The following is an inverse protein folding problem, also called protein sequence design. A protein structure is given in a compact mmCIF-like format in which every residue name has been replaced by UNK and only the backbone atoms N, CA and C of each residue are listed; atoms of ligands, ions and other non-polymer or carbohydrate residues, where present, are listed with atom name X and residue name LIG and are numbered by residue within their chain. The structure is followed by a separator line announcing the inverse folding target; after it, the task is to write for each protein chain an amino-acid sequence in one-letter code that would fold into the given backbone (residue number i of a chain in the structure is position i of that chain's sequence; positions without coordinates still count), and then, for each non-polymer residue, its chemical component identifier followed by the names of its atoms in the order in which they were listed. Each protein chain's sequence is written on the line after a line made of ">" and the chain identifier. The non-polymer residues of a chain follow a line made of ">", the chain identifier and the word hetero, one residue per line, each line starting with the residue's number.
data_IF_967185857679
#
_entry.id   IF_967185857679
#
_cell.length_a   1.000
_cell.length_b   1.000
_cell.length_c   1.000
_cell.angle_alpha   90.00
_cell.angle_beta   90.00
_cell.angle_gamma   90.00
#
_symmetry.space_group_name_H-M   'P 1'
#
loop_
_entity.id
_entity.type
_entity.pdbx_description
1 polymer ?
#
# COMPACT_ATOMS: atom_id res chain seq x y z
N UNK A 1 34.87 33.94 18.66
CA UNK A 1 33.87 34.10 20.38
C UNK A 1 33.85 32.48 20.97
N UNK A 2 33.82 32.62 22.38
CA UNK A 2 33.83 31.39 23.08
C UNK A 2 32.88 30.36 23.15
N UNK A 3 32.31 29.56 23.29
CA UNK A 3 31.34 28.74 23.87
C UNK A 3 31.32 28.45 25.29
N UNK A 4 30.73 28.96 26.05
CA UNK A 4 30.86 28.68 27.49
C UNK A 4 29.79 27.76 27.95
N UNK A 5 30.67 26.80 28.90
CA UNK A 5 29.45 26.13 29.41
C UNK A 5 28.22 27.05 30.24
N UNK A 6 27.34 26.59 30.86
CA UNK A 6 26.19 26.70 31.35
C UNK A 6 26.60 27.64 32.61
N UNK A 7 27.32 26.56 33.17
CA UNK A 7 27.65 26.92 34.63
C UNK A 7 28.69 27.44 34.96
N UNK A 8 29.81 27.65 33.87
CA UNK A 8 30.86 29.08 33.70
C UNK A 8 30.02 30.30 33.66
N UNK A 9 28.89 30.32 32.77
CA UNK A 9 27.62 31.30 32.55
C UNK A 9 27.21 32.02 33.81
N UNK A 10 26.46 30.97 34.57
CA UNK A 10 26.04 31.48 36.08
C UNK A 10 26.90 31.67 37.00
N UNK A 11 28.58 31.74 36.94
CA UNK A 11 29.24 32.40 37.78
C UNK A 11 29.32 33.73 37.42
N UNK A 12 29.34 34.02 36.49
CA UNK A 12 29.29 35.15 35.94
C UNK A 12 28.37 36.60 36.39
N UNK A 13 26.65 35.76 36.65
CA UNK A 13 26.04 36.34 36.70
C UNK A 13 25.22 36.65 38.00
N UNK A 14 25.98 36.43 39.16
CA UNK A 14 26.14 36.17 40.60
C UNK A 14 25.37 37.68 41.18
N UNK A 15 24.67 37.48 42.25
CA UNK A 15 24.58 38.70 43.06
C UNK A 15 25.84 39.50 43.65
N UNK A 16 25.54 40.72 42.95
CA UNK A 16 26.71 41.48 43.02
C UNK A 16 27.84 41.19 42.14
N UNK A 17 27.63 40.32 41.21
CA UNK A 17 29.02 40.05 40.26
C UNK A 17 28.12 41.25 38.87
N UNK A 18 28.84 41.61 38.25
CA UNK A 18 28.68 42.72 37.03
C UNK A 18 29.72 41.81 35.47
N UNK A 19 29.23 40.54 34.87
CA UNK A 19 29.86 40.26 33.95
C UNK A 19 30.66 41.92 32.89
N UNK A 20 31.82 41.36 32.59
CA UNK A 20 32.63 42.29 31.64
C UNK A 20 31.57 42.01 30.29
N UNK A 21 31.91 42.82 29.41
CA UNK A 21 31.47 42.76 28.06
C UNK A 21 31.46 41.39 27.18
N UNK A 22 32.58 40.76 27.12
CA UNK A 22 33.18 40.28 26.78
C UNK A 22 32.17 38.83 27.48
N UNK A 23 32.25 38.43 28.60
CA UNK A 23 31.34 37.40 29.41
C UNK A 23 29.86 37.70 28.63
N UNK A 24 29.80 38.50 28.69
CA UNK A 24 28.31 39.32 28.29
C UNK A 24 27.97 38.86 26.71
N UNK A 25 28.61 39.10 25.71
CA UNK A 25 28.69 38.84 24.40
C UNK A 25 28.64 37.12 24.62
N UNK A 26 29.93 36.20 25.01
CA UNK A 26 30.26 34.99 25.59
C UNK A 26 28.75 34.32 25.78
N UNK A 27 27.97 34.98 26.81
CA UNK A 27 26.55 33.92 27.13
C UNK A 27 25.55 34.46 25.63
N UNK A 28 25.42 35.19 25.37
CA UNK A 28 24.27 35.29 24.02
C UNK A 28 24.66 34.13 22.98
N UNK A 29 26.44 34.56 22.69
CA UNK A 29 26.72 33.24 21.71
C UNK A 29 26.67 31.98 22.10
N UNK A 30 26.73 31.69 23.22
CA UNK A 30 26.59 30.14 24.02
C UNK A 30 25.00 29.70 23.80
N UNK A 31 24.19 30.60 23.74
CA UNK A 31 22.82 30.34 23.29
C UNK A 31 21.82 30.23 22.15
N UNK A 32 21.33 29.30 21.02
CA UNK A 32 21.17 29.11 19.96
C UNK A 32 19.82 30.67 20.06
N UNK A 33 19.93 31.21 18.70
CA UNK A 33 18.82 31.97 18.90
C UNK A 33 17.69 31.31 18.52
N UNK A 34 16.27 31.34 18.52
CA UNK A 34 14.50 31.27 18.00
C UNK A 34 14.49 30.71 16.84
N UNK A 35 15.50 31.99 15.59
CA UNK A 35 15.24 32.12 13.88
C UNK A 35 16.33 31.04 13.64
N UNK A 36 17.04 30.40 14.56
CA UNK A 36 18.04 29.72 13.97
C UNK A 36 17.90 28.33 13.60
N UNK A 37 18.13 27.80 12.80
CA UNK A 37 17.55 25.93 12.73
C UNK A 37 18.48 25.29 13.19
N UNK A 38 18.19 24.07 14.28
CA UNK A 38 18.69 23.23 14.97
C UNK A 38 19.07 22.42 13.81
N UNK A 39 20.76 21.73 13.99
CA UNK A 39 20.76 20.77 13.10
C UNK A 39 20.65 19.15 13.66
N UNK A 40 20.08 18.62 12.91
CA UNK A 40 19.92 17.11 13.41
C UNK A 40 21.10 16.42 13.93
N UNK A 41 21.91 16.51 13.43
CA UNK A 41 23.27 15.83 14.70
C UNK A 41 22.79 16.21 15.58
N UNK A 42 22.45 17.47 15.99
CA UNK A 42 22.69 18.10 17.90
C UNK A 42 21.10 17.38 18.70
N UNK A 43 20.15 16.69 17.59
CA UNK A 43 19.24 16.30 18.43
C UNK A 43 19.31 14.61 19.32
N UNK A 44 19.96 14.77 20.17
CA UNK A 44 19.50 13.18 20.82
C UNK A 44 18.52 12.34 20.52
N UNK A 45 18.50 11.54 20.29
CA UNK A 45 16.86 10.40 19.94
C UNK A 45 17.07 10.74 18.13
N UNK A 46 17.37 11.41 17.48
CA UNK A 46 16.31 11.88 16.42
C UNK A 46 16.96 10.29 15.76
N UNK A 47 18.11 9.78 15.56
CA UNK A 47 18.34 8.55 14.84
C UNK A 47 16.91 7.94 15.18
N UNK A 48 17.06 7.27 16.89
CA UNK A 48 15.74 6.20 17.18
C UNK A 48 14.34 6.80 16.49
N UNK A 49 13.94 8.31 16.29
CA UNK A 49 13.17 8.09 16.11
C UNK A 49 12.63 8.03 14.62
N UNK A 50 13.62 7.93 13.79
CA UNK A 50 14.04 8.32 12.79
C UNK A 50 14.18 6.29 12.22
N UNK A 51 15.21 5.78 12.59
CA UNK A 51 15.08 4.64 12.80
C UNK A 51 14.41 3.61 13.34
N UNK A 52 13.92 3.95 14.28
CA UNK A 52 12.61 3.22 14.82
C UNK A 52 12.00 2.15 13.78
N UNK A 53 12.42 0.46 13.88
CA UNK A 53 11.53 -0.31 13.18
C UNK A 53 10.24 -0.05 12.52
N UNK A 54 9.97 0.14 11.50
CA UNK A 54 8.64 0.64 11.38
C UNK A 54 7.76 -0.49 11.28
N UNK A 55 7.41 -0.28 12.30
CA UNK A 55 6.49 -1.96 13.63
C UNK A 55 5.10 -1.47 13.21
N UNK A 56 4.90 -1.82 11.27
CA UNK A 56 3.44 -1.50 11.24
C UNK A 56 2.39 -2.60 12.44
N UNK A 57 1.48 -1.84 12.80
CA UNK A 57 0.23 -2.58 13.66
C UNK A 57 -0.80 -3.28 12.87
N UNK A 58 -1.23 -4.66 13.46
CA UNK A 58 -2.44 -4.76 12.57
C UNK A 58 -3.30 -3.98 12.30
N UNK A 59 -4.12 -4.04 10.74
CA UNK A 59 -4.75 -3.12 10.42
C UNK A 59 -3.90 -1.46 9.75
N UNK A 60 -2.81 -1.43 9.49
CA UNK A 60 -1.76 -0.35 9.04
C UNK A 60 -0.66 -1.38 7.69
N UNK A 61 -0.67 -0.35 6.99
CA UNK A 61 -0.03 -0.51 5.93
C UNK A 61 1.15 0.35 5.35
N UNK A 62 2.44 -0.70 5.08
CA UNK A 62 3.19 -0.19 3.58
C UNK A 62 2.46 0.23 2.90
N UNK A 63 2.13 1.71 1.88
CA UNK A 63 2.01 1.92 1.06
C UNK A 63 2.83 2.41 -0.11
N UNK A 64 3.10 1.90 -0.98
CA UNK A 64 3.99 2.40 -2.45
C UNK A 64 3.36 2.74 -3.36
N UNK A 65 3.60 3.91 -3.69
CA UNK A 65 2.77 5.03 -4.79
C UNK A 65 3.16 4.81 -6.23
N UNK A 66 2.80 4.34 -7.07
CA UNK A 66 2.35 4.34 -8.45
C UNK A 66 2.05 5.35 -9.18
N UNK A 67 2.93 5.98 -9.78
CA UNK A 67 2.67 6.60 -11.00
C UNK A 67 1.18 6.89 -12.15
N UNK A 68 0.42 7.67 -11.85
CA UNK A 68 0.25 9.22 -10.97
C UNK A 68 0.11 9.19 -10.07
N UNK A 69 0.23 8.53 -9.06
CA UNK A 69 -1.10 8.72 -7.65
C UNK A 69 0.31 9.30 -6.55
N UNK A 70 -0.07 10.36 -5.90
CA UNK A 70 0.73 11.91 -5.60
C UNK A 70 -0.04 12.41 -4.58
N UNK A 71 -1.29 11.59 -3.82
CA UNK A 71 -1.93 12.10 -2.29
C UNK A 71 -1.24 11.44 -1.16
N UNK A 72 -1.37 12.19 -0.23
CA UNK A 72 -0.65 11.53 0.61
C UNK A 72 -1.63 10.61 1.60
N UNK A 73 -2.87 9.94 0.67
CA UNK A 73 -3.86 8.93 1.47
C UNK A 73 -3.35 7.51 0.38
N UNK A 74 -4.48 6.70 0.89
CA UNK A 74 -4.38 5.47 -0.06
C UNK A 74 -4.89 5.55 -1.26
N UNK A 75 -4.29 5.93 -2.72
CA UNK A 75 -5.69 5.72 -3.59
C UNK A 75 -5.47 4.17 -4.67
N UNK A 76 -6.40 3.84 -5.37
CA UNK A 76 -6.68 2.99 -5.93
C UNK A 76 -5.43 2.73 -7.62
N UNK A 77 -4.52 1.48 -7.06
CA UNK A 77 -3.82 1.07 -7.59
C UNK A 77 -2.44 1.02 -7.36
N UNK A 78 -2.38 1.63 -6.10
CA UNK A 78 -1.47 1.84 -4.88
C UNK A 78 -1.00 0.54 -4.53
N UNK A 79 0.56 0.04 -3.91
CA UNK A 79 0.71 -1.26 -3.93
C UNK A 79 1.07 -1.33 -2.32
N UNK A 80 0.58 -2.34 -1.33
CA UNK A 80 0.89 -2.29 -0.22
C UNK A 80 1.64 -3.61 0.59
N UNK A 81 1.98 -3.50 1.83
CA UNK A 81 2.80 -4.68 2.55
C UNK A 81 2.34 -4.48 3.58
N UNK A 82 1.39 -5.49 4.26
CA UNK A 82 1.09 -5.50 5.70
C UNK A 82 0.25 -6.53 5.99
N UNK A 83 -0.66 -6.67 7.23
CA UNK A 83 -1.59 -7.60 7.65
C UNK A 83 -2.74 -7.44 7.28
N UNK A 84 -4.23 -8.20 6.79
CA UNK A 84 -5.29 -7.94 6.54
C UNK A 84 -5.85 -8.90 6.98
N UNK A 85 -7.08 -8.94 8.13
CA UNK A 85 -7.81 -10.25 8.18
C UNK A 85 -7.30 -11.36 9.01
N UNK A 86 -6.04 -11.01 9.47
CA UNK A 86 -5.07 -12.37 9.99
C UNK A 86 -4.12 -12.68 8.84
N UNK A 87 -4.07 -12.36 7.49
CA UNK A 87 -2.92 -12.72 6.48
C UNK A 87 -1.87 -11.79 6.42
N UNK A 88 -1.07 -12.35 6.17
CA UNK A 88 -0.09 -11.23 5.73
C UNK A 88 0.24 -10.95 3.77
N UNK A 89 0.22 -9.70 3.60
CA UNK A 89 0.25 -9.51 2.01
C UNK A 89 1.74 -8.67 2.09
N UNK A 90 2.46 -10.21 1.24
CA UNK A 90 3.65 -9.73 0.60
C UNK A 90 3.91 -8.92 -0.17
N UNK A 91 2.72 -8.83 -0.96
CA UNK A 91 2.63 -8.13 -2.44
C UNK A 91 1.57 -7.62 -2.89
N UNK A 92 0.31 -6.40 -2.63
CA UNK A 92 -0.89 -6.76 -2.99
C UNK A 92 -1.44 -5.39 -4.03
N UNK A 93 -2.23 -4.96 -4.60
CA UNK A 93 -2.11 -3.81 -5.48
C UNK A 93 -4.09 -3.19 -4.97
N UNK A 94 -3.87 -2.66 -4.07
CA UNK A 94 -5.59 -1.78 -3.89
C UNK A 94 -6.25 -1.35 -4.67
N UNK A 95 -7.59 -2.12 -4.97
CA UNK A 95 -8.60 -1.45 -5.99
C UNK A 95 -9.44 -0.75 -5.63
N UNK A 96 -9.47 -0.08 -4.79
CA UNK A 96 -10.42 0.33 -3.86
C UNK A 96 -11.51 -0.90 -2.54
N UNK A 97 -12.28 0.72 -2.07
CA UNK A 97 -13.55 -0.49 -1.10
C UNK A 97 -12.86 -0.20 0.30
N UNK A 98 -13.32 -1.14 1.49
CA UNK A 98 -13.07 -0.84 2.96
C UNK A 98 -11.19 -1.61 3.08
N UNK A 99 -10.38 -0.86 3.83
CA UNK A 99 -9.28 -1.42 3.39
C UNK A 99 -8.82 -2.05 4.54
N UNK A 100 -9.78 -2.35 5.81
CA UNK A 100 -9.96 -3.56 6.72
C UNK A 100 -9.89 -5.33 6.05
N UNK A 101 -10.71 -5.13 4.67
CA UNK A 101 -11.58 -6.16 4.16
C UNK A 101 -10.61 -6.77 3.02
N UNK A 102 -9.75 -8.28 3.09
CA UNK A 102 -9.07 -8.67 1.88
C UNK A 102 -9.65 -8.18 0.14
N UNK A 103 -11.03 -8.40 0.06
CA UNK A 103 -11.74 -7.75 -0.90
C UNK A 103 -11.13 -6.63 -1.74
N UNK A 104 -10.62 -5.96 -0.95
CA UNK A 104 -9.75 -4.61 -1.40
C UNK A 104 -8.34 -4.93 -1.86
N UNK A 105 -8.00 -5.90 -1.96
CA UNK A 105 -6.61 -5.99 -2.10
C UNK A 105 -6.13 -7.07 -2.70
N UNK A 106 -5.37 -7.43 -4.48
CA UNK A 106 -5.00 -8.30 -4.71
C UNK A 106 -3.58 -8.78 -4.85
N UNK A 107 -3.06 -10.14 -4.66
CA UNK A 107 -1.68 -10.60 -5.06
C UNK A 107 -1.27 -10.11 -6.59
N UNK A 108 -0.49 -9.78 -7.41
CA UNK A 108 0.13 -9.77 -8.93
C UNK A 108 0.70 -10.50 -9.09
N UNK A 109 -0.04 -11.55 -9.39
CA UNK A 109 0.58 -12.66 -10.35
C UNK A 109 -0.73 -13.52 -10.60
N UNK A 110 -0.99 -13.40 -11.74
CA UNK A 110 -2.39 -14.33 -12.48
C UNK A 110 -1.82 -14.72 -13.73
N UNK A 111 -1.27 -15.74 -13.70
CA UNK A 111 -0.89 -16.24 -15.19
C UNK A 111 -1.83 -16.35 -16.35
N UNK A 112 -3.16 -15.59 -16.16
CA UNK A 112 -4.43 -15.39 -16.54
C UNK A 112 -4.82 -14.34 -17.27
N UNK A 113 -4.07 -13.23 -15.89
CA UNK A 113 -4.25 -12.00 -16.57
C UNK A 113 -4.40 -11.27 -15.25
N UNK A 114 -5.50 -9.61 -15.43
CA UNK A 114 -5.67 -8.96 -14.10
C UNK A 114 -6.78 -8.69 -14.24
N UNK A 115 -7.19 -7.98 -12.76
CA UNK A 115 -8.22 -7.55 -12.77
C UNK A 115 -8.16 -6.11 -12.86
N UNK A 116 -8.72 -5.52 -13.85
CA UNK A 116 -8.65 -3.70 -14.17
C UNK A 116 -9.35 -2.94 -13.25
N UNK A 117 -10.75 -3.09 -12.77
CA UNK A 117 -11.16 -2.31 -11.93
C UNK A 117 -12.83 -3.75 -11.62
N UNK A 118 -13.38 -3.29 -9.95
CA UNK A 118 -14.03 -3.55 -9.92
C UNK A 118 -15.61 -2.66 -9.29
N UNK A 119 -16.56 -2.33 -10.21
CA UNK A 119 -18.08 -1.91 -9.68
C UNK A 119 -19.12 -1.47 -9.42
N UNK A 120 -19.45 -0.81 -7.90
CA UNK A 120 -20.50 -1.64 -7.44
C UNK A 120 -21.48 -3.10 -6.74
N UNK A 121 -20.08 -4.16 -7.05
CA UNK A 121 -19.86 -5.19 -6.86
C UNK A 121 -20.77 -5.91 -7.52
N UNK A 122 -20.51 -5.55 -8.83
CA UNK A 122 -21.34 -5.96 -10.05
C UNK A 122 -20.78 -6.41 -11.10
N UNK A 123 -20.13 -5.51 -11.61
CA UNK A 123 -19.28 -5.10 -12.17
C UNK A 123 -17.75 -5.83 -12.23
N UNK A 124 -17.53 -6.83 -12.55
CA UNK A 124 -16.16 -7.12 -12.77
C UNK A 124 -15.06 -6.96 -14.03
N UNK A 125 -14.25 -5.74 -14.52
CA UNK A 125 -13.50 -5.96 -15.62
C UNK A 125 -12.25 -6.64 -15.28
N UNK A 126 -12.03 -7.72 -16.04
CA UNK A 126 -10.60 -8.52 -16.31
C UNK A 126 -9.97 -8.21 -17.90
N UNK A 127 -8.88 -7.92 -17.24
CA UNK A 127 -7.65 -8.16 -18.79
C UNK A 127 -6.94 -9.29 -18.72
N UNK A 128 -7.41 -10.20 -19.69
CA UNK A 128 -6.49 -11.76 -20.46
C UNK A 128 -5.26 -10.99 -20.53
N UNK A 129 -4.22 -11.89 -20.44
CA UNK A 129 -2.84 -11.71 -20.57
C UNK A 129 -2.71 -12.43 -22.05
N UNK A 130 -1.50 -11.94 -22.29
CA UNK A 130 -1.14 -11.89 -24.03
C UNK A 130 -1.42 -13.48 -24.78
N UNK A 131 -0.81 -14.23 -23.65
CA UNK A 131 -0.53 -15.47 -24.48
C UNK A 131 -2.00 -16.52 -24.04
N UNK A 132 -2.94 -16.14 -23.24
CA UNK A 132 -4.23 -16.73 -22.77
C UNK A 132 -4.99 -16.20 -23.60
N UNK A 133 -4.87 -15.03 -23.93
CA UNK A 133 -5.93 -14.18 -25.38
C UNK A 133 -5.37 -15.24 -26.43
N UNK A 134 -4.14 -15.28 -27.22
CA UNK A 134 -4.21 -15.80 -28.46
C UNK A 134 -4.69 -17.26 -28.01
N UNK A 135 -4.85 -18.18 -27.39
CA UNK A 135 -5.26 -19.52 -26.77
C UNK A 135 -7.22 -19.34 -27.13
N UNK A 136 -7.68 -18.49 -26.25
CA UNK A 136 -9.13 -17.82 -26.13
C UNK A 136 -9.67 -17.88 -28.28
N UNK A 137 -8.58 -17.17 -28.61
CA UNK A 137 -8.98 -17.09 -29.88
C UNK A 137 -8.88 -18.36 -30.51
N UNK A 138 -8.44 -19.78 -30.41
CA UNK A 138 -8.27 -20.85 -31.25
C UNK A 138 -9.88 -21.25 -31.03
N UNK A 139 -10.45 -20.90 -30.18
CA UNK A 139 -11.19 -22.06 -29.09
C UNK A 139 -12.49 -21.02 -29.64
N UNK A 140 -12.43 -20.22 -30.63
CA UNK A 140 -13.82 -19.00 -30.37
C UNK A 140 -13.94 -18.11 -29.29
N UNK A 141 -13.63 -16.85 -29.56
CA UNK A 141 -13.92 -16.14 -28.72
C UNK A 141 -15.54 -15.90 -27.60
N UNK A 142 -15.03 -15.95 -26.61
CA UNK A 142 -15.62 -15.99 -25.69
C UNK A 142 -15.50 -17.56 -24.74
N UNK A 143 -15.16 -18.07 -25.50
CA UNK A 143 -15.25 -19.74 -25.15
C UNK A 143 -14.42 -20.55 -24.35
N UNK A 144 -12.89 -19.94 -24.83
CA UNK A 144 -11.52 -20.25 -24.18
C UNK A 144 -10.96 -19.98 -22.91
N UNK A 145 -12.18 -19.01 -21.87
CA UNK A 145 -11.96 -18.38 -20.55
C UNK A 145 -13.18 -18.60 -20.12
N UNK A 146 -12.98 -19.09 -18.44
CA UNK A 146 -14.82 -19.07 -17.99
C UNK A 146 -14.59 -18.72 -16.63
N UNK A 147 -14.80 -17.73 -16.03
CA UNK A 147 -14.64 -17.70 -14.30
C UNK A 147 -15.13 -18.73 -13.60
N UNK A 148 -14.40 -19.13 -12.41
CA UNK A 148 -14.42 -19.65 -11.48
C UNK A 148 -15.07 -18.89 -10.46
N UNK A 149 -16.14 -19.05 -8.87
CA UNK A 149 -16.59 -18.12 -8.24
C UNK A 149 -17.19 -19.43 -7.19
N UNK A 150 -16.79 -19.21 -5.56
CA UNK A 150 -17.84 -19.42 -5.02
C UNK A 150 -17.74 -18.55 -3.66
N UNK A 151 -18.79 -18.48 -3.38
CA UNK A 151 -19.30 -17.59 -2.16
C UNK A 151 -19.18 -18.03 -0.80
N UNK A 152 -19.08 -17.23 0.60
CA UNK A 152 -18.53 -17.60 1.64
C UNK A 152 -19.54 -18.75 2.15
N UNK A 153 -18.76 -19.77 2.33
CA UNK A 153 -19.83 -21.34 3.28
C UNK A 153 -20.04 -21.86 1.56
N UNK A 154 -19.96 -21.47 0.57
CA UNK A 154 -19.78 -22.68 -0.54
C UNK A 154 -18.44 -23.38 -0.39
N UNK A 155 -18.25 -24.60 -0.35
CA UNK A 155 -17.59 -25.82 -1.05
C UNK A 155 -16.81 -25.59 -1.65
N UNK A 156 -18.22 -25.49 -3.28
CA UNK A 156 -17.79 -26.13 -4.63
C UNK A 156 -17.62 -24.81 -5.13
N UNK A 157 -16.92 -24.74 -6.40
CA UNK A 157 -17.05 -23.60 -7.38
C UNK A 157 -17.91 -24.00 -8.59
N UNK A 158 -18.93 -22.74 -8.67
CA UNK A 158 -19.59 -22.45 -9.79
C UNK A 158 -18.84 -21.80 -10.91
N UNK A 159 -19.45 -22.11 -12.17
CA UNK A 159 -19.30 -21.27 -12.98
C UNK A 159 -20.39 -20.25 -13.89
N UNK A 160 -19.51 -19.25 -14.25
CA UNK A 160 -20.15 -18.16 -14.81
C UNK A 160 -19.19 -17.66 -16.34
N UNK A 161 -19.76 -17.05 -17.24
CA UNK A 161 -19.18 -17.52 -18.70
C UNK A 161 -19.12 -15.94 -18.87
N UNK A 162 -17.74 -14.89 -18.89
CA UNK A 162 -17.53 -13.64 -19.21
C UNK A 162 -18.50 -13.49 -20.36
N UNK A 163 -18.65 -11.92 -20.27
CA UNK A 163 -18.94 -11.41 -21.68
C UNK A 163 -17.87 -10.35 -22.15
N UNK A 164 -17.62 -10.12 -22.99
CA UNK A 164 -16.44 -8.70 -23.13
C UNK A 164 -16.26 -8.68 -24.72
N UNK A 165 -14.77 -7.63 -24.77
CA UNK A 165 -14.83 -7.40 -25.80
C UNK A 165 -13.03 -6.97 -25.74
N UNK A 166 -12.45 -8.01 -26.44
CA UNK A 166 -10.93 -7.68 -26.75
C UNK A 166 -10.23 -6.41 -26.71
N UNK A 167 -8.99 -6.64 -25.70
CA UNK A 167 -8.50 -7.44 -24.62
C UNK A 167 -9.34 -7.52 -23.54
N UNK A 168 -10.55 -7.19 -22.98
CA UNK A 168 -11.37 -6.98 -21.88
C UNK A 168 -12.17 -7.82 -21.68
N UNK A 169 -12.86 -8.59 -20.81
CA UNK A 169 -14.06 -9.38 -20.33
C UNK A 169 -14.52 -8.82 -19.39
N UNK A 170 -15.87 -9.11 -19.34
CA UNK A 170 -16.41 -8.28 -18.08
C UNK A 170 -18.02 -9.09 -17.47
N UNK A 171 -17.75 -8.92 -16.25
CA UNK A 171 -19.20 -9.94 -15.84
C UNK A 171 -19.84 -8.76 -15.17
N UNK A 172 -20.94 -8.55 -15.49
CA UNK A 172 -22.36 -7.14 -15.27
C UNK A 172 -23.27 -8.14 -14.71
N UNK A 173 -23.55 -9.07 -14.38
CA UNK A 173 -25.02 -10.24 -13.87
C UNK A 173 -24.72 -10.74 -12.57
N UNK A 174 -23.33 -10.97 -11.71
CA UNK A 174 -23.05 -11.73 -11.19
C UNK A 174 -22.48 -11.25 -10.58
N UNK A 175 -23.57 -10.94 -8.86
CA UNK A 175 -22.97 -10.32 -7.47
C UNK A 175 -22.21 -11.42 -6.85
N UNK A 176 -21.05 -10.61 -6.50
CA UNK A 176 -19.97 -10.89 -5.91
C UNK A 176 -20.06 -10.16 -4.88
N UNK A 177 -20.45 -10.98 -3.40
CA UNK A 177 -20.50 -10.70 -2.01
C UNK A 177 -19.40 -10.54 -1.75
N UNK A 178 -18.78 -9.64 -0.84
CA UNK A 178 -17.17 -10.22 0.08
C UNK A 178 -17.06 -11.29 0.67
N UNK A 179 -16.19 -11.73 0.57
CA UNK A 179 -15.52 -13.05 1.14
C UNK A 179 -15.76 -14.00 -0.39
N UNK A 180 -16.00 -13.80 -1.20
CA UNK A 180 -16.35 -14.89 -2.62
C UNK A 180 -15.06 -15.09 -3.24
N UNK A 181 -14.68 -16.35 -3.44
CA UNK A 181 -13.56 -16.61 -3.86
C UNK A 181 -13.74 -16.70 -5.64
N UNK A 182 -12.87 -15.87 -6.01
CA UNK A 182 -13.17 -16.65 -7.87
C UNK A 182 -11.14 -16.59 -8.57
N UNK A 183 -11.56 -17.12 -9.11
CA UNK A 183 -10.57 -17.41 -10.36
C UNK A 183 -10.77 -17.65 -12.04
N UNK A 184 -10.35 -17.37 -12.71
CA UNK A 184 -10.60 -17.49 -14.52
C UNK A 184 -9.72 -18.86 -14.65
N UNK A 185 -10.42 -20.04 -15.34
CA UNK A 185 -10.14 -21.09 -15.81
C UNK A 185 -10.25 -20.89 -17.47
N UNK A 186 -8.72 -21.15 -17.91
CA UNK A 186 -8.87 -21.91 -19.25
C UNK A 186 -9.71 -23.30 -19.50
N UNK A 187 -10.04 -23.06 -20.55
CA UNK A 187 -11.53 -24.26 -20.77
C UNK A 187 -10.55 -25.59 -21.40
N UNK A 188 -9.39 -24.73 -22.41
CA UNK A 188 -8.41 -25.87 -22.92
C UNK A 188 -7.41 -26.52 -21.73
N UNK A 189 -7.41 -26.52 -20.35
CA UNK A 189 -6.83 -27.14 -19.27
C UNK A 189 -5.61 -27.05 -19.27
N UNK A 190 -4.58 -25.87 -19.86
CA UNK A 190 -2.88 -25.76 -19.81
C UNK A 190 -3.21 -24.57 -18.54
N UNK A 191 -3.67 -23.63 -18.17
CA UNK A 191 -3.75 -23.03 -17.19
C UNK A 191 -4.57 -23.27 -16.49
N UNK A 192 -4.13 -24.09 -15.12
CA UNK A 192 -5.16 -24.76 -14.02
C UNK A 192 -4.27 -23.61 -12.86
N UNK A 193 -3.41 -22.86 -12.91
CA UNK A 193 -2.75 -21.52 -11.88
C UNK A 193 -3.13 -20.65 -12.18
N UNK A 194 -4.74 -20.06 -12.07
CA UNK A 194 -5.31 -18.98 -11.63
C UNK A 194 -5.52 -19.15 -10.17
N UNK A 195 -4.58 -18.09 -9.49
CA UNK A 195 -4.76 -18.28 -8.00
C UNK A 195 -6.47 -18.19 -7.83
N UNK A 196 -6.64 -18.30 -6.64
CA UNK A 196 -7.94 -18.24 -6.04
C UNK A 196 -7.67 -16.35 -5.45
N UNK A 197 -8.97 -16.01 -6.00
CA UNK A 197 -9.42 -14.06 -5.77
C UNK A 197 -10.14 -14.22 -4.73
N UNK A 198 -9.89 -13.21 -3.24
CA UNK A 198 -10.97 -13.02 -2.86
C UNK A 198 -11.84 -11.96 -3.21
N UNK A 199 -12.87 -11.75 -3.58
CA UNK A 199 -13.56 -10.73 -4.04
C UNK A 199 -14.15 -10.10 -2.57
#
# INVERSE_FOLDING_TARGET
>A
MAIQTLNTIKKWFKTGLKPTQAQFWDTWDSFRHKCEKVPAEDIEGIEQLLTGDKIISSGQFIVFKVSPNTASQLEIGDTVIGYCEGNFLGQATYYGGDTSLMSSFTESNNLVGKIKSYVNNHVLTYELDQEVLQRSYSCGAFNGIVLMYKRPGELEFSSAWPTGSYPELWISWLELTPGSIIKLRDTIGSFEDSKEFIV
#
